data_IF_857717831276
#
_entry.id   IF_857717831276
#
_cell.length_a   1.000
_cell.length_b   1.000
_cell.length_c   1.000
_cell.angle_alpha   90.00
_cell.angle_beta   90.00
_cell.angle_gamma   90.00
#
_symmetry.space_group_name_H-M   'P 1'
#
loop_
_entity.id
_entity.type
_entity.pdbx_description
1 polymer ?
#
# COMPACT_ATOMS: atom_id res chain seq x y z
N UNK A 1 -61.49 -2.42 10.23
CA UNK A 1 -60.30 -1.26 10.88
C UNK A 1 -59.46 -1.53 12.04
N UNK A 2 -58.76 -2.29 12.68
CA UNK A 2 -57.55 -2.37 13.74
C UNK A 2 -56.50 -2.68 12.88
N UNK A 3 -55.47 -2.80 11.91
CA UNK A 3 -54.70 -1.86 11.72
C UNK A 3 -53.55 -3.48 11.85
N UNK A 4 -53.31 -3.62 10.55
CA UNK A 4 -52.62 -3.78 9.35
C UNK A 4 -50.91 -3.14 10.14
N UNK A 5 -50.98 -2.80 11.33
CA UNK A 5 -49.94 -1.86 12.12
C UNK A 5 -48.90 -2.86 12.55
N UNK A 6 -49.33 -4.53 12.81
CA UNK A 6 -48.09 -5.83 13.37
C UNK A 6 -47.39 -5.92 12.21
N UNK A 7 -47.78 -5.38 10.73
CA UNK A 7 -46.93 -6.09 9.63
C UNK A 7 -45.74 -4.66 9.11
N UNK A 8 -45.74 -3.76 9.89
CA UNK A 8 -45.14 -2.59 9.69
C UNK A 8 -43.77 -2.85 10.58
N UNK A 9 -44.09 -3.73 11.69
CA UNK A 9 -42.89 -3.94 13.37
C UNK A 9 -41.87 -4.76 12.93
N UNK A 10 -42.27 -5.52 11.53
CA UNK A 10 -40.96 -6.20 11.74
C UNK A 10 -40.05 -5.95 9.93
N UNK A 11 -40.62 -5.16 9.41
CA UNK A 11 -39.58 -4.38 8.26
C UNK A 11 -38.68 -3.16 8.82
N UNK A 12 -39.13 -2.28 10.14
CA UNK A 12 -38.05 -1.85 10.65
C UNK A 12 -36.91 -2.00 11.40
N UNK A 13 -37.06 -3.08 11.76
CA UNK A 13 -35.91 -3.58 12.29
C UNK A 13 -34.76 -4.69 11.79
N UNK A 14 -35.06 -4.72 10.24
CA UNK A 14 -34.02 -5.13 9.45
C UNK A 14 -33.33 -4.65 8.23
N UNK A 15 -33.31 -3.02 8.59
CA UNK A 15 -32.19 -1.96 8.08
C UNK A 15 -31.72 -1.20 8.91
N UNK A 16 -31.40 -1.72 10.13
CA UNK A 16 -30.20 -1.54 11.45
C UNK A 16 -28.93 -1.46 11.32
N UNK A 17 -28.60 -2.97 10.17
CA UNK A 17 -27.44 -3.53 10.59
C UNK A 17 -26.72 -2.96 9.24
N UNK A 18 -26.26 -1.66 9.18
CA UNK A 18 -25.17 -1.07 9.05
C UNK A 18 -24.28 -1.47 7.53
N UNK A 19 -24.69 -0.90 6.66
CA UNK A 19 -23.88 -0.68 5.48
C UNK A 19 -22.40 0.49 5.69
N UNK A 20 -21.12 -0.76 6.47
CA UNK A 20 -19.92 -0.42 5.82
C UNK A 20 -19.75 0.47 5.11
N UNK A 21 -19.17 1.56 4.92
CA UNK A 21 -18.92 1.96 3.96
C UNK A 21 -17.63 1.31 3.94
N UNK A 22 -16.88 0.99 2.73
CA UNK A 22 -16.01 0.63 2.74
C UNK A 22 -15.01 1.68 1.76
N UNK A 23 -14.63 2.80 2.87
CA UNK A 23 -13.47 3.55 2.79
C UNK A 23 -12.26 2.79 1.56
N UNK A 24 -12.16 2.59 1.09
CA UNK A 24 -10.70 2.06 0.33
C UNK A 24 -9.67 3.00 1.18
N UNK A 25 -9.41 1.45 2.07
CA UNK A 25 -8.17 2.42 2.93
C UNK A 25 -6.99 2.26 1.79
N UNK A 26 -6.08 3.16 2.34
CA UNK A 26 -5.34 3.83 2.00
C UNK A 26 -3.69 3.61 2.28
N UNK A 27 -2.99 2.64 1.83
CA UNK A 27 -1.55 2.33 2.48
C UNK A 27 -0.40 3.15 2.23
N UNK A 28 0.46 3.86 3.01
CA UNK A 28 1.37 3.98 2.83
C UNK A 28 3.04 3.66 2.47
N UNK A 29 3.61 3.21 1.06
CA UNK A 29 4.14 2.00 0.79
C UNK A 29 5.76 2.50 1.84
N UNK A 30 5.72 4.05 1.79
CA UNK A 30 7.56 4.16 2.78
C UNK A 30 7.05 3.63 3.88
N UNK A 31 6.11 3.62 4.50
CA UNK A 31 6.04 3.59 5.92
C UNK A 31 5.38 2.31 5.84
N UNK A 32 4.01 1.63 5.66
CA UNK A 32 3.64 0.44 5.76
C UNK A 32 4.20 -0.87 5.57
N UNK A 33 3.89 -1.84 6.69
CA UNK A 33 4.95 -2.97 6.78
C UNK A 33 4.25 -3.97 5.48
N UNK A 34 5.00 -5.07 5.44
CA UNK A 34 4.56 -6.15 4.45
C UNK A 34 3.20 -6.47 4.59
N UNK A 35 2.83 -7.08 5.92
CA UNK A 35 1.09 -7.34 6.16
C UNK A 35 0.08 -6.52 5.87
N UNK A 36 0.77 -5.10 5.90
CA UNK A 36 -0.30 -4.24 6.11
C UNK A 36 -0.82 -3.73 4.32
N UNK A 37 0.56 -3.99 3.60
CA UNK A 37 0.68 -3.80 2.08
C UNK A 37 -0.29 -4.81 1.58
N UNK A 38 -0.12 -6.13 2.23
CA UNK A 38 -0.64 -7.43 1.38
C UNK A 38 -2.11 -7.24 1.58
N UNK A 39 -2.54 -6.91 2.43
CA UNK A 39 -4.26 -6.94 2.87
C UNK A 39 -5.06 -5.45 2.31
N UNK A 40 -3.76 -4.35 2.13
CA UNK A 40 -4.76 -3.13 1.20
C UNK A 40 -4.88 -3.29 -0.54
N UNK A 41 -3.84 -3.42 -0.75
CA UNK A 41 -3.14 -3.84 -1.99
C UNK A 41 -4.03 -5.46 -2.80
N UNK A 42 -4.45 -4.93 -4.19
CA UNK A 42 -5.19 -6.15 -5.05
C UNK A 42 -3.91 -6.96 -5.25
N UNK A 43 -4.02 -7.98 -5.42
CA UNK A 43 -2.80 -8.67 -5.96
C UNK A 43 -1.33 -8.65 -5.65
N UNK A 44 -1.26 -8.22 -4.60
CA UNK A 44 0.73 -8.23 -4.28
C UNK A 44 0.75 -9.29 -3.81
N UNK A 45 -0.09 -10.06 -2.71
CA UNK A 45 0.41 -11.09 -1.48
C UNK A 45 1.69 -11.27 -0.78
N UNK A 46 1.87 -11.71 -0.12
CA UNK A 46 2.72 -11.43 0.85
C UNK A 46 4.12 -11.45 0.29
N UNK A 47 4.27 -12.36 -0.67
CA UNK A 47 5.89 -12.27 -1.77
C UNK A 47 6.15 -10.86 -1.97
N UNK A 48 5.25 -10.30 -2.62
CA UNK A 48 5.43 -8.87 -3.63
C UNK A 48 5.39 -8.03 -2.48
N UNK A 49 4.86 -7.83 -1.35
CA UNK A 49 5.05 -7.43 -0.25
C UNK A 49 5.71 -7.27 0.78
N UNK A 50 6.93 -8.10 0.46
CA UNK A 50 7.71 -8.93 0.77
C UNK A 50 9.03 -8.30 0.11
N UNK A 51 9.11 -8.22 -1.31
CA UNK A 51 9.86 -7.32 -1.97
C UNK A 51 9.35 -6.15 -2.13
N UNK A 52 8.41 -5.44 -1.82
CA UNK A 52 7.88 -3.95 -1.80
C UNK A 52 9.26 -3.54 -0.75
N UNK A 53 9.10 -3.61 0.38
CA UNK A 53 9.89 -3.57 2.15
C UNK A 53 11.49 -3.88 1.54
N UNK A 54 11.65 -4.90 0.83
CA UNK A 54 13.24 -5.07 0.52
C UNK A 54 13.59 -4.57 -0.55
N UNK A 55 13.07 -3.91 -1.45
CA UNK A 55 13.55 -2.80 -2.68
C UNK A 55 13.54 -1.47 -2.01
N UNK A 56 12.75 -1.17 -0.89
CA UNK A 56 12.75 0.09 -0.29
C UNK A 56 13.84 0.64 0.97
N UNK A 57 14.61 -0.74 1.30
CA UNK A 57 15.64 -1.00 2.03
C UNK A 57 16.94 -0.98 1.24
N UNK A 58 16.40 -0.90 -0.23
CA UNK A 58 18.23 -1.42 -0.82
C UNK A 58 17.90 -0.56 -1.65
N UNK A 59 16.97 0.43 -2.35
CA UNK A 59 16.94 1.37 -3.51
C UNK A 59 16.40 3.08 -2.53
N UNK A 60 15.90 2.83 -1.36
CA UNK A 60 14.92 3.96 -0.79
C UNK A 60 13.91 4.22 -0.70
N UNK A 61 13.11 5.32 -0.47
CA UNK A 61 12.09 5.58 -0.19
C UNK A 61 11.14 6.00 -1.94
N UNK A 62 10.57 5.38 -1.81
CA UNK A 62 9.31 5.67 -3.88
C UNK A 62 9.33 6.93 -3.63
N UNK A 63 9.29 7.64 -4.68
CA UNK A 63 8.41 8.49 -5.35
C UNK A 63 7.54 8.32 -6.06
N UNK A 64 7.13 7.75 -6.25
CA UNK A 64 5.48 7.71 -7.14
C UNK A 64 4.89 5.81 -7.05
N UNK A 65 4.08 5.91 -7.32
CA UNK A 65 3.39 4.27 -7.59
C UNK A 65 3.94 3.58 -8.35
N UNK A 66 4.32 4.18 -9.62
CA UNK A 66 4.78 3.91 -10.84
C UNK A 66 6.05 2.54 -10.77
N UNK A 67 7.00 3.30 -9.67
CA UNK A 67 7.95 2.96 -9.46
C UNK A 67 7.77 1.41 -8.55
N UNK A 68 6.56 0.90 -8.19
CA UNK A 68 6.45 -0.35 -7.58
C UNK A 68 6.32 -1.54 -8.65
N UNK A 69 6.48 -1.32 -9.94
CA UNK A 69 6.66 -1.78 -11.20
C UNK A 69 8.41 -2.38 -11.03
N UNK A 70 8.88 -1.33 -10.45
CA UNK A 70 10.35 -1.83 -10.33
C UNK A 70 10.90 -3.55 -9.70
N UNK A 71 9.68 -3.70 -8.56
CA UNK A 71 9.49 -4.80 -7.74
C UNK A 71 9.32 -6.16 -8.39
N UNK A 72 10.33 -6.82 -8.62
CA UNK A 72 9.61 -8.41 -9.10
C UNK A 72 8.46 -8.76 -8.97
N UNK A 73 7.53 -8.76 -9.75
CA UNK A 73 6.45 -9.67 -9.77
C UNK A 73 5.44 -8.33 -9.70
N UNK A 74 5.53 -7.17 -9.35
CA UNK A 74 4.63 -6.23 -9.62
C UNK A 74 4.52 -5.80 -10.86
N UNK A 75 3.21 -6.06 -11.53
CA UNK A 75 3.01 -5.46 -13.48
C UNK A 75 2.61 -4.07 -13.11
N UNK A 76 2.40 -3.60 -14.49
CA UNK A 76 1.19 -2.52 -14.58
C UNK A 76 -0.07 -2.53 -13.90
N UNK A 77 -0.63 -3.20 -14.26
CA UNK A 77 -1.93 -3.83 -14.02
C UNK A 77 -2.14 -4.00 -12.66
N UNK A 78 -0.97 -4.54 -11.85
CA UNK A 78 -0.99 -4.52 -10.46
C UNK A 78 -1.57 -2.46 -9.95
N UNK A 79 -0.35 -2.10 -10.76
CA UNK A 79 -0.09 -0.80 -10.06
C UNK A 79 -0.96 -0.01 -10.31
N UNK A 80 -1.87 0.02 -11.64
CA UNK A 80 -2.88 0.78 -11.94
C UNK A 80 -4.17 0.04 -11.17
N UNK A 81 -4.43 -0.68 -10.66
CA UNK A 81 -5.33 -1.43 -9.70
C UNK A 81 -5.51 -0.69 -8.45
N UNK A 82 -4.13 -0.64 -7.76
CA UNK A 82 -3.73 -0.18 -6.60
C UNK A 82 -3.82 1.66 -6.75
N UNK A 83 -3.59 2.01 -7.57
CA UNK A 83 -3.03 3.58 -7.58
C UNK A 83 -3.51 4.65 -6.69
N UNK A 84 -5.12 4.01 -6.76
CA UNK A 84 -6.01 5.00 -6.06
C UNK A 84 -5.97 4.71 -4.32
N UNK A 85 -5.28 3.37 -3.65
CA UNK A 85 -5.10 2.82 -2.88
C UNK A 85 -4.05 3.48 -2.40
N UNK A 86 -2.42 3.31 -3.05
CA UNK A 86 -1.59 3.63 -2.83
C UNK A 86 -1.11 5.39 -2.13
N UNK A 87 -0.43 5.15 -1.20
CA UNK A 87 0.04 7.13 -0.49
C UNK A 87 1.08 7.13 -0.81
N UNK A 88 1.54 8.10 -1.13
CA UNK A 88 3.37 8.34 -1.22
C UNK A 88 3.86 9.51 -0.89
N UNK A 89 2.69 10.25 -0.19
CA UNK A 89 2.87 11.45 0.33
C UNK A 89 3.16 11.68 1.97
N UNK A 90 4.49 12.21 2.32
CA UNK A 90 5.35 12.07 3.38
C UNK A 90 6.21 12.09 3.82
N UNK A 91 7.41 11.60 2.34
CA UNK A 91 8.80 12.03 2.27
C UNK A 91 9.12 13.14 1.67
N UNK A 92 9.19 14.10 2.54
CA UNK A 92 10.30 14.74 1.59
C UNK A 92 11.32 14.52 0.51
N UNK A 93 11.38 14.87 -0.54
CA UNK A 93 12.55 14.21 -1.15
C UNK A 93 13.70 14.26 -0.86
N UNK A 94 14.45 13.05 -0.19
CA UNK A 94 15.57 13.20 0.60
C UNK A 94 16.60 13.25 -0.35
N UNK A 95 17.66 14.66 -0.05
CA UNK A 95 18.33 15.43 -0.89
C UNK A 95 18.88 13.94 -1.72
N UNK A 96 18.94 13.92 -3.17
CA UNK A 96 19.64 13.12 -3.93
C UNK A 96 21.16 12.93 -3.38
N UNK A 97 21.63 11.63 -2.27
CA UNK A 97 22.88 11.78 -1.81
C UNK A 97 23.29 11.06 -3.01
N UNK A 98 23.70 11.94 -3.43
CA UNK A 98 25.36 11.37 -4.72
C UNK A 98 25.72 10.11 -4.64
N UNK A 99 25.72 8.62 -5.67
CA UNK A 99 26.29 7.45 -5.29
C UNK A 99 27.25 7.72 -4.73
N UNK A 100 27.89 7.50 -3.20
CA UNK A 100 28.57 7.42 -2.24
C UNK A 100 29.65 6.20 -3.14
N UNK A 101 30.61 7.08 -3.75
CA UNK A 101 31.32 6.39 -4.33
C UNK A 101 32.22 4.77 -3.60
N UNK A 102 32.68 3.91 -4.46
CA UNK A 102 32.91 2.61 -4.00
C UNK A 102 33.84 3.05 -2.94
N UNK A 103 33.73 2.79 -1.82
CA UNK A 103 35.67 3.06 -0.55
C UNK A 103 36.23 1.95 -1.31
N UNK A 104 37.53 2.47 -2.24
CA UNK A 104 38.33 1.70 -2.87
C UNK A 104 39.08 1.23 -1.70
N UNK A 105 39.73 -0.27 -1.72
CA UNK A 105 40.12 -0.92 -0.36
C UNK A 105 41.65 -0.05 -0.48
N UNK A 106 42.03 0.46 0.70
CA UNK A 106 43.55 0.87 1.19
C UNK A 106 44.62 0.09 0.53
N UNK A 107 45.42 0.33 -0.12
CA UNK A 107 46.88 -0.33 -0.75
C UNK A 107 47.70 0.12 -0.44
N UNK A 108 48.56 -0.27 1.03
CA UNK A 108 49.37 -0.07 1.48
C UNK A 108 50.49 -0.17 0.47
N UNK A 109 51.63 0.57 -0.05
CA UNK A 109 53.03 0.33 -0.04
C UNK A 109 53.93 0.79 0.71
N UNK A 110 54.79 0.04 1.17
CA UNK A 110 56.09 0.16 1.61
C UNK A 110 57.29 1.61 2.18
#
# INVERSE_FOLDING_TARGET
>A
MRKFTALLHTVALSLLFAGSAFAAEKVNINTADAATIDRVLINIGKSKADAIVAYRKANGAFRSAEQLTLVKGIGLKTVEKNRDRIVVAGGAPAPARKPAAPARPATAKR
#
